data_IF_979166388577
#
_entry.id   IF_979166388577
#
_cell.length_a   1.000
_cell.length_b   1.000
_cell.length_c   1.000
_cell.angle_alpha   90.00
_cell.angle_beta   90.00
_cell.angle_gamma   90.00
#
_symmetry.space_group_name_H-M   'P 1'
#
loop_
_entity.id
_entity.type
_entity.pdbx_description
1 polymer ?
#
# COMPACT_ATOMS: atom_id res chain seq x y z
N UNK A 1 10.80 -8.56 3.76
CA UNK A 1 9.40 -8.12 3.64
C UNK A 1 8.73 -9.46 4.64
N UNK A 2 8.00 -9.53 6.00
CA UNK A 2 7.31 -10.56 6.08
C UNK A 2 6.18 -10.90 5.95
N UNK A 3 5.69 -12.39 6.67
CA UNK A 3 4.87 -13.13 5.95
C UNK A 3 3.86 -12.51 5.75
N UNK A 4 2.40 -13.07 4.82
CA UNK A 4 1.22 -12.44 4.67
C UNK A 4 0.55 -13.12 5.63
N UNK A 5 -0.38 -12.50 6.42
CA UNK A 5 -1.14 -13.08 7.29
C UNK A 5 -2.45 -14.02 6.79
N UNK A 6 -2.89 -14.76 7.73
CA UNK A 6 -4.00 -15.87 7.06
C UNK A 6 -5.18 -15.16 6.14
N UNK A 7 -6.02 -15.76 5.53
CA UNK A 7 -6.85 -15.37 4.74
C UNK A 7 -8.34 -14.11 5.32
N UNK A 8 -8.37 -14.55 6.84
CA UNK A 8 -9.18 -13.51 7.45
C UNK A 8 -8.51 -13.06 8.66
N UNK A 9 -7.22 -12.63 8.58
CA UNK A 9 -6.88 -12.12 9.31
C UNK A 9 -5.82 -10.67 8.90
N UNK A 10 -5.96 -9.67 9.20
CA UNK A 10 -5.78 -8.54 8.72
C UNK A 10 -6.69 -7.77 7.21
N UNK A 11 -5.75 -6.56 6.65
CA UNK A 11 -6.52 -6.32 5.64
C UNK A 11 -5.53 -6.56 4.26
N UNK A 12 -6.74 -6.76 3.02
CA UNK A 12 -6.00 -7.30 1.52
C UNK A 12 -6.39 -5.80 0.81
N UNK A 13 -5.02 -5.34 0.22
CA UNK A 13 -4.71 -4.26 -0.36
C UNK A 13 -4.63 -4.32 -1.54
N UNK A 14 -5.19 -3.81 -2.47
CA UNK A 14 -4.77 -3.83 -4.05
C UNK A 14 -4.01 -2.68 -4.65
N UNK A 15 -3.14 -2.97 -4.69
CA UNK A 15 -2.16 -1.89 -5.36
C UNK A 15 -2.31 -1.54 -7.06
N UNK A 16 -3.01 -0.25 -7.37
CA UNK A 16 -2.64 0.25 -8.80
C UNK A 16 -1.21 0.75 -9.12
N UNK A 17 -0.64 0.19 -9.13
CA UNK A 17 0.29 0.71 -10.40
C UNK A 17 -0.11 1.21 -11.55
N UNK A 18 1.13 2.51 -12.41
CA UNK A 18 0.37 2.71 -13.49
C UNK A 18 0.10 1.35 -14.57
N UNK A 19 1.09 0.57 -14.76
CA UNK A 19 1.36 -0.32 -15.99
C UNK A 19 0.84 -2.26 -15.14
N UNK A 20 0.66 -2.19 -13.85
CA UNK A 20 0.16 -3.30 -13.17
C UNK A 20 -0.84 -2.79 -11.98
N UNK A 21 -1.05 -4.36 -11.54
CA UNK A 21 -1.67 -4.13 -10.03
C UNK A 21 -1.29 -5.23 -9.25
N UNK A 22 -1.06 -5.06 -7.79
CA UNK A 22 -0.52 -6.48 -6.79
C UNK A 22 -1.85 -6.05 -5.96
N UNK A 23 -1.82 -7.50 -5.53
CA UNK A 23 -2.62 -7.58 -3.89
C UNK A 23 -1.69 -8.93 -3.04
N UNK A 24 -1.97 -8.23 -1.56
CA UNK A 24 -1.56 -8.27 -0.79
C UNK A 24 -2.26 -8.41 0.35
N UNK A 25 -1.94 -9.23 1.56
CA UNK A 25 -2.87 -9.15 3.12
C UNK A 25 -1.48 -8.35 3.91
N UNK A 26 -1.85 -7.45 4.88
CA UNK A 26 -1.04 -6.90 6.18
C UNK A 26 -1.90 -7.40 6.76
N UNK A 27 -1.29 -7.16 8.40
CA UNK A 27 -1.63 -7.29 10.25
C UNK A 27 -2.05 -5.91 10.07
N UNK A 28 -3.33 -5.42 10.93
CA UNK A 28 -4.01 -4.27 11.07
C UNK A 28 -3.20 -3.49 12.09
N UNK A 29 -1.93 -4.19 12.52
CA UNK A 29 -0.73 -3.86 13.58
C UNK A 29 0.30 -3.40 12.94
N UNK A 30 0.78 -3.72 11.47
CA UNK A 30 1.71 -3.33 11.21
C UNK A 30 1.34 -1.34 11.07
N UNK A 31 2.51 -0.55 10.65
CA UNK A 31 2.45 0.54 10.18
C UNK A 31 2.74 0.71 8.82
N UNK A 32 2.00 1.30 7.97
CA UNK A 32 1.69 1.82 7.20
C UNK A 32 3.28 2.10 5.86
N UNK A 33 4.26 1.99 6.77
CA UNK A 33 5.70 2.40 6.27
C UNK A 33 5.69 0.46 5.03
N UNK A 34 5.24 -0.24 5.64
CA UNK A 34 5.21 -1.53 5.41
C UNK A 34 4.59 -1.96 3.70
N UNK A 35 3.81 -0.82 3.86
CA UNK A 35 3.11 -0.88 2.15
C UNK A 35 4.03 -0.01 1.24
N UNK A 36 4.63 0.62 1.91
CA UNK A 36 5.87 1.65 0.63
C UNK A 36 6.70 0.60 0.66
N UNK A 37 7.39 0.18 1.74
CA UNK A 37 8.10 -1.23 1.79
C UNK A 37 8.22 -2.49 0.61
N UNK A 38 6.13 -2.79 0.40
CA UNK A 38 6.33 -3.78 -0.83
C UNK A 38 5.87 -3.06 -1.81
N UNK A 39 5.76 -1.75 -2.14
CA UNK A 39 6.00 -1.05 -3.25
C UNK A 39 7.20 -1.35 -4.24
N UNK A 40 7.57 -0.40 -3.11
CA UNK A 40 9.50 -0.42 -3.30
C UNK A 40 10.11 -2.13 -3.66
N UNK A 41 9.73 -3.00 -3.13
CA UNK A 41 9.84 -4.31 -3.50
C UNK A 41 9.86 -4.88 -5.05
N UNK A 42 8.30 -4.11 -5.64
CA UNK A 42 8.39 -4.83 -7.17
C UNK A 42 9.14 -4.75 -7.88
N UNK A 43 8.88 -5.29 -9.07
CA UNK A 43 10.00 -5.15 -10.25
C UNK A 43 9.38 -4.03 -10.36
N UNK A 44 10.81 -3.61 -11.84
CA UNK A 44 11.15 -2.22 -12.28
C UNK A 44 9.73 -1.94 -13.31
N UNK A 45 9.23 -3.40 -13.84
CA UNK A 45 7.77 -3.38 -14.77
C UNK A 45 6.90 -2.58 -14.27
N UNK A 46 6.54 -2.17 -12.71
CA UNK A 46 5.50 -1.51 -12.44
C UNK A 46 5.79 -0.34 -12.30
N UNK A 47 6.68 0.34 -12.28
CA UNK A 47 6.91 2.30 -12.71
C UNK A 47 7.46 1.97 -14.09
N UNK A 48 7.64 3.65 -14.55
CA UNK A 48 8.23 4.20 -15.48
C UNK A 48 9.71 4.18 -15.16
N UNK A 49 9.48 4.89 -14.24
CA UNK A 49 11.09 5.12 -13.41
C UNK A 49 11.68 4.52 -11.91
N UNK A 50 12.20 3.56 -12.05
CA UNK A 50 12.79 2.79 -10.94
C UNK A 50 13.56 3.88 -9.81
N UNK A 51 13.28 4.89 -10.00
CA UNK A 51 13.97 6.05 -9.10
C UNK A 51 12.91 7.14 -8.96
N UNK A 52 12.16 6.76 -9.60
CA UNK A 52 10.74 8.10 -8.84
C UNK A 52 10.25 8.01 -7.59
N UNK A 53 10.02 9.17 -7.11
CA UNK A 53 9.25 8.93 -5.58
C UNK A 53 7.84 8.52 -5.99
N UNK A 54 7.02 8.12 -4.88
CA UNK A 54 6.15 7.88 -5.14
C UNK A 54 5.21 8.29 -4.00
N UNK A 55 4.04 8.31 -3.66
CA UNK A 55 2.79 8.25 -2.91
C UNK A 55 2.21 7.15 -3.16
N UNK A 56 0.97 6.71 -1.84
CA UNK A 56 0.04 5.52 -1.75
C UNK A 56 -1.14 6.38 -0.97
N UNK A 57 -2.07 6.57 -2.54
CA UNK A 57 -3.28 7.14 -2.12
C UNK A 57 -4.58 6.14 -2.20
N UNK A 58 -5.19 6.30 -0.85
CA UNK A 58 -6.46 6.27 -0.59
C UNK A 58 -7.67 6.68 -1.46
N UNK A 59 -8.19 6.05 -2.45
CA UNK A 59 -9.46 6.30 -3.01
C UNK A 59 -10.26 6.57 -2.59
N UNK A 60 -11.14 6.51 -1.41
CA UNK A 60 -12.51 6.58 -0.62
C UNK A 60 -12.20 6.65 0.82
N UNK A 61 -12.35 7.92 1.54
CA UNK A 61 -12.00 9.50 1.01
C UNK A 61 -10.48 9.71 0.54
N UNK A 62 -10.41 10.35 -0.07
CA UNK A 62 -9.22 10.73 -1.28
C UNK A 62 -8.10 10.65 0.19
N UNK A 63 -7.46 9.74 0.56
CA UNK A 63 -6.31 10.69 1.64
C UNK A 63 -4.70 10.31 1.00
N UNK A 64 -4.09 10.84 0.49
CA UNK A 64 -2.18 10.65 0.83
C UNK A 64 -1.59 9.37 1.73
N UNK A 65 -1.24 9.18 1.81
CA UNK A 65 -0.08 8.40 2.86
C UNK A 65 1.43 8.87 3.21
N UNK A 66 1.71 9.42 2.32
CA UNK A 66 3.28 9.73 2.57
C UNK A 66 3.33 10.14 4.02
N UNK A 67 2.61 11.08 4.62
CA UNK A 67 2.72 11.73 6.22
C UNK A 67 2.26 10.99 7.34
N UNK A 68 1.53 9.41 6.99
CA UNK A 68 1.17 8.46 7.88
C UNK A 68 2.19 7.17 7.72
N UNK A 69 3.33 7.29 7.37
CA UNK A 69 4.42 5.88 7.40
C UNK A 69 4.39 5.34 8.91
N UNK A 70 4.74 6.02 10.07
CA UNK A 70 4.17 5.44 11.08
C UNK A 70 3.37 5.31 11.97
N UNK A 71 1.79 5.60 11.18
CA UNK A 71 0.82 5.31 11.97
C UNK A 71 0.24 3.48 11.04
N UNK A 72 -0.04 3.25 12.09
CA UNK A 72 -0.80 1.26 12.35
C UNK A 72 -2.16 1.71 11.12
N UNK A 73 -1.72 0.60 10.15
CA UNK A 73 -3.00 0.40 9.54
C UNK A 73 -4.38 0.27 9.90
N UNK A 74 -4.81 0.02 11.21
CA UNK A 74 -6.02 0.08 11.81
C UNK A 74 -6.14 1.51 12.03
N UNK A 75 -5.54 2.44 11.79
CA UNK A 75 -5.75 3.98 12.29
C UNK A 75 -6.44 4.45 11.11
N UNK A 76 -5.44 4.27 9.89
CA UNK A 76 -5.75 4.60 8.56
C UNK A 76 -7.14 3.59 8.18
N UNK A 77 -7.37 2.60 8.25
CA UNK A 77 -7.97 1.75 7.10
C UNK A 77 -9.01 1.15 8.19
N UNK A 78 -9.74 1.80 9.37
CA UNK A 78 -10.56 1.70 10.29
C UNK A 78 -11.67 0.82 9.78
N UNK A 79 -12.21 -0.12 9.96
CA UNK A 79 -13.20 -1.46 9.50
C UNK A 79 -13.39 -2.02 8.13
N UNK A 80 -12.21 -2.02 7.91
CA UNK A 80 -11.90 -2.17 6.32
C UNK A 80 -10.96 -3.49 5.94
N UNK A 81 -11.88 -4.33 5.56
CA UNK A 81 -11.15 -5.89 5.22
C UNK A 81 -10.36 -6.11 3.96
N UNK A 82 -10.88 -4.67 2.60
CA UNK A 82 -10.31 -4.79 1.84
C UNK A 82 -10.42 -3.22 1.30
N UNK A 83 -9.21 -2.91 0.35
CA UNK A 83 -8.97 -1.66 -0.04
C UNK A 83 -8.04 -1.71 -1.28
N UNK A 84 -8.17 -0.42 -1.53
CA UNK A 84 -7.56 0.22 -3.04
C UNK A 84 -6.61 1.59 -2.74
N UNK A 85 -4.95 1.31 -3.53
CA UNK A 85 -4.54 2.32 -3.33
C UNK A 85 -4.27 2.22 -4.44
N UNK A 86 -3.85 3.80 -5.04
CA UNK A 86 -3.30 4.19 -6.28
C UNK A 86 -1.63 4.58 -5.83
N UNK A 87 -0.65 3.74 -6.39
CA UNK A 87 0.69 3.95 -6.77
C UNK A 87 0.69 5.33 -7.75
N UNK A 88 0.88 7.11 -7.04
CA UNK A 88 1.24 7.92 -7.55
C UNK A 88 3.05 7.97 -7.54
N UNK A 89 3.07 7.88 -8.87
CA UNK A 89 4.41 8.33 -9.37
C UNK A 89 4.72 9.44 -9.37
N UNK A 90 5.64 10.61 -8.69
CA UNK A 90 5.70 12.14 -8.38
C UNK A 90 7.15 12.50 -9.02
N UNK A 91 6.79 13.29 -10.40
CA UNK A 91 7.55 13.85 -11.52
C UNK A 91 9.11 14.70 -10.33
#
# INVERSE_FOLDING_TARGET
MPEEPEQYSGIQILFRFTNATRTRRFNFNDEIQILFDFVESQEDDCFHDPYAQFDLIKNFPRLSLKNKTEWMISEVFIDSEKEQLIVDEQQ
#
